data_IF_731744658761
#
_entry.id   IF_731744658761
#
_cell.length_a   1.000
_cell.length_b   1.000
_cell.length_c   1.000
_cell.angle_alpha   90.00
_cell.angle_beta   90.00
_cell.angle_gamma   90.00
#
_symmetry.space_group_name_H-M   'P 1'
#
loop_
_entity.id
_entity.type
_entity.pdbx_description
1 polymer ?
#
# COMPACT_ATOMS: atom_id res chain seq x y z
N UNK A 1 -13.96 -1.28 20.43
CA UNK A 1 -14.25 -0.51 19.91
C UNK A 1 -13.83 -0.15 18.71
N UNK A 2 -14.51 -0.22 17.21
CA UNK A 2 -13.69 -0.30 16.04
C UNK A 2 -12.73 0.77 15.99
N UNK A 3 -12.91 2.14 16.41
CA UNK A 3 -11.47 2.90 16.38
C UNK A 3 -10.43 2.34 16.59
N UNK A 4 -9.97 1.73 17.99
CA UNK A 4 -9.26 1.11 18.75
C UNK A 4 -8.34 -0.29 17.31
N UNK A 5 -9.19 -0.60 16.30
CA UNK A 5 -8.99 -2.07 16.17
C UNK A 5 -8.33 -1.71 14.53
N UNK A 6 -9.04 -0.12 13.47
CA UNK A 6 -8.65 0.17 12.46
C UNK A 6 -8.88 1.75 12.36
N UNK A 7 -7.75 1.25 11.65
CA UNK A 7 -6.86 2.87 11.46
C UNK A 7 -7.30 3.39 9.94
N UNK A 8 -7.86 4.48 9.65
CA UNK A 8 -8.00 4.85 8.21
C UNK A 8 -7.27 6.14 8.04
N UNK A 9 -7.01 6.12 6.78
CA UNK A 9 -5.44 7.06 5.93
C UNK A 9 -6.61 7.38 4.89
N UNK A 10 -7.40 8.93 4.76
CA UNK A 10 -7.90 9.21 3.02
C UNK A 10 -6.88 10.18 2.11
N UNK A 11 -7.42 9.95 1.06
CA UNK A 11 -6.68 10.50 0.06
C UNK A 11 -6.01 11.96 0.46
N UNK A 12 -7.46 12.54 1.17
CA UNK A 12 -7.18 13.81 1.43
C UNK A 12 -6.03 13.89 2.51
N UNK A 13 -5.25 13.35 3.19
CA UNK A 13 -4.02 13.10 4.30
C UNK A 13 -3.84 14.54 5.65
N UNK A 14 -3.86 15.53 4.00
CA UNK A 14 -3.60 17.07 4.86
C UNK A 14 -4.70 17.48 5.80
N UNK A 15 -6.16 16.80 5.45
CA UNK A 15 -7.34 17.47 6.33
C UNK A 15 -7.17 16.49 7.74
N UNK A 16 -6.55 15.43 7.84
CA UNK A 16 -6.17 14.97 9.01
C UNK A 16 -5.57 15.21 9.90
N UNK A 17 -3.84 16.27 9.56
CA UNK A 17 -3.03 16.69 10.39
C UNK A 17 -4.09 17.79 11.14
N UNK A 18 -3.84 17.81 12.66
CA UNK A 18 -4.14 18.61 13.48
C UNK A 18 -3.13 19.46 14.04
N UNK A 19 -2.24 18.91 14.30
CA UNK A 19 -1.20 19.49 15.68
C UNK A 19 -0.05 20.36 14.93
N UNK A 20 0.55 20.92 16.00
CA UNK A 20 1.72 22.03 15.45
C UNK A 20 2.86 21.19 14.81
N UNK A 21 3.56 19.84 15.15
CA UNK A 21 4.59 19.34 15.55
C UNK A 21 4.10 17.66 15.50
N UNK A 22 5.09 16.92 14.51
CA UNK A 22 5.37 15.43 14.32
C UNK A 22 5.09 15.12 15.40
N UNK A 23 5.90 15.75 16.39
CA UNK A 23 5.59 14.62 18.40
C UNK A 23 4.14 14.91 18.50
N UNK A 24 3.39 16.19 18.50
CA UNK A 24 2.18 16.09 19.27
C UNK A 24 1.39 15.60 18.07
N UNK A 25 1.68 15.42 16.69
CA UNK A 25 0.16 14.85 16.13
C UNK A 25 -0.01 13.33 16.22
N UNK A 26 1.41 12.26 16.61
CA UNK A 26 1.21 11.41 17.17
C UNK A 26 0.86 10.92 18.49
N UNK A 27 1.37 11.87 19.11
CA UNK A 27 1.07 11.74 20.56
C UNK A 27 -0.57 11.99 20.89
N UNK A 28 -1.36 13.19 19.80
CA UNK A 28 -2.78 13.34 19.77
C UNK A 28 -3.49 12.13 20.01
N UNK A 29 -2.51 11.56 18.46
CA UNK A 29 -3.42 9.82 18.78
C UNK A 29 -3.25 9.07 19.51
N UNK A 30 -2.30 9.04 20.21
CA UNK A 30 -1.99 8.05 21.32
C UNK A 30 -2.96 8.31 22.82
N UNK A 31 -3.12 9.71 23.12
CA UNK A 31 -3.43 10.11 23.99
C UNK A 31 -5.41 9.81 23.85
N UNK A 32 -5.83 10.34 22.75
CA UNK A 32 -7.62 10.34 22.22
C UNK A 32 -7.52 8.24 22.57
N UNK A 33 -6.60 7.94 22.34
CA UNK A 33 -6.92 6.77 22.58
C UNK A 33 -6.20 5.86 23.66
N UNK A 34 -6.21 6.52 24.88
CA UNK A 34 -6.35 6.57 26.03
C UNK A 34 -4.82 5.73 26.50
N UNK A 35 -3.78 6.05 25.92
CA UNK A 35 -2.81 5.48 26.65
C UNK A 35 -1.96 6.14 27.59
N UNK A 36 -1.22 5.73 28.46
CA UNK A 36 -0.95 6.83 29.65
C UNK A 36 0.33 7.28 29.14
N UNK A 37 0.13 9.30 29.62
CA UNK A 37 1.43 9.80 28.86
C UNK A 37 2.89 9.23 29.08
N UNK A 38 3.12 8.39 30.33
CA UNK A 38 4.50 7.50 30.10
C UNK A 38 5.14 7.62 29.24
N UNK A 39 3.68 6.09 28.25
CA UNK A 39 3.99 5.36 27.25
C UNK A 39 4.12 6.33 26.12
N UNK A 40 3.52 7.44 26.31
CA UNK A 40 3.46 8.78 25.04
C UNK A 40 5.03 8.71 24.32
N UNK A 41 5.38 9.15 24.91
CA UNK A 41 6.91 9.54 24.61
C UNK A 41 7.27 8.28 23.87
N UNK A 42 7.43 7.34 24.20
CA UNK A 42 8.25 5.95 23.31
C UNK A 42 7.78 5.69 22.40
N UNK A 43 6.36 5.35 22.40
CA UNK A 43 6.14 5.25 21.35
C UNK A 43 5.59 5.87 20.32
N UNK A 44 5.03 7.70 20.58
CA UNK A 44 5.38 8.28 19.49
C UNK A 44 7.21 8.54 18.79
N UNK A 45 8.09 8.01 19.25
CA UNK A 45 9.65 8.03 18.56
C UNK A 45 9.44 7.13 17.79
N UNK A 46 9.03 5.60 18.35
CA UNK A 46 9.15 4.52 17.88
C UNK A 46 7.86 4.77 16.38
N UNK A 47 7.17 4.66 16.58
CA UNK A 47 5.72 4.76 15.22
C UNK A 47 6.86 5.94 14.27
N UNK A 48 7.83 7.24 14.85
CA UNK A 48 8.32 8.20 14.01
C UNK A 48 9.13 7.27 13.22
N UNK A 49 10.25 6.25 14.05
CA UNK A 49 11.11 5.72 13.67
C UNK A 49 10.91 4.79 12.32
N UNK A 50 9.69 3.81 12.99
CA UNK A 50 8.96 3.07 12.40
C UNK A 50 8.65 3.62 10.62
N UNK A 51 8.40 4.84 10.45
CA UNK A 51 7.88 5.24 8.95
C UNK A 51 9.49 6.11 8.53
N UNK A 52 10.57 5.86 8.92
CA UNK A 52 11.77 6.76 8.63
C UNK A 52 11.67 8.35 8.42
N UNK A 53 10.86 8.63 9.76
CA UNK A 53 11.18 9.70 10.31
C UNK A 53 11.92 10.20 11.63
N UNK A 54 13.00 9.22 11.72
CA UNK A 54 13.52 9.70 13.44
C UNK A 54 13.97 10.64 13.72
N UNK A 55 14.02 11.41 15.30
CA UNK A 55 14.30 12.45 15.56
C UNK A 55 13.85 13.69 15.26
N UNK A 56 12.36 13.34 14.21
CA UNK A 56 11.81 14.48 13.93
C UNK A 56 10.54 14.86 14.98
N UNK A 57 10.28 14.84 16.20
CA UNK A 57 9.29 14.85 16.88
C UNK A 57 9.05 16.05 17.01
N UNK A 58 10.23 17.17 17.62
CA UNK A 58 9.80 18.71 17.67
C UNK A 58 9.93 19.84 16.14
N UNK A 59 10.02 18.83 14.85
CA UNK A 59 9.86 19.65 13.65
C UNK A 59 8.61 19.58 13.26
N UNK A 60 8.21 21.24 13.03
CA UNK A 60 6.73 21.80 12.49
C UNK A 60 6.26 21.48 11.25
N UNK A 61 4.98 21.04 10.99
CA UNK A 61 4.27 20.25 10.07
C UNK A 61 4.67 20.80 8.73
N UNK A 62 4.72 22.36 8.47
CA UNK A 62 5.27 22.90 7.39
C UNK A 62 6.95 22.72 6.79
N UNK A 63 7.71 22.32 7.84
CA UNK A 63 9.18 21.73 7.91
C UNK A 63 9.54 20.86 7.09
N UNK A 64 7.88 20.22 6.84
CA UNK A 64 8.05 18.21 6.27
C UNK A 64 7.57 18.38 4.71
N UNK A 65 8.02 17.97 3.80
CA UNK A 65 7.82 17.79 2.85
C UNK A 65 6.33 16.96 2.83
N UNK A 66 5.48 16.73 1.65
CA UNK A 66 4.48 16.17 1.36
C UNK A 66 4.26 14.44 1.73
N UNK A 67 5.59 14.52 1.15
CA UNK A 67 5.55 12.85 1.44
C UNK A 67 6.00 12.35 3.24
N UNK A 68 6.61 13.33 3.39
CA UNK A 68 7.10 13.14 5.01
C UNK A 68 5.93 13.50 5.87
N UNK A 69 4.80 14.33 5.53
CA UNK A 69 3.65 14.83 5.82
C UNK A 69 3.18 13.35 6.06
N UNK A 70 2.52 12.62 4.77
CA UNK A 70 1.62 11.72 4.97
C UNK A 70 2.70 10.47 5.18
N UNK A 71 3.73 10.44 5.71
CA UNK A 71 4.24 9.04 6.49
C UNK A 71 4.26 9.39 8.31
N UNK A 72 3.95 11.22 8.42
CA UNK A 72 3.58 11.03 9.68
C UNK A 72 2.42 10.46 10.03
N UNK A 73 1.35 11.03 9.36
CA UNK A 73 -0.24 10.50 9.58
C UNK A 73 -0.18 9.34 9.58
N UNK A 74 0.49 8.26 8.49
CA UNK A 74 0.67 6.61 8.57
C UNK A 74 1.26 6.31 10.46
N UNK A 75 2.18 7.24 10.78
CA UNK A 75 3.14 7.06 12.04
C UNK A 75 2.31 7.38 13.29
N UNK A 76 0.89 8.33 12.80
CA UNK A 76 0.20 8.42 13.90
C UNK A 76 -0.99 7.79 14.03
N UNK A 77 -1.15 7.05 13.34
CA UNK A 77 -2.45 5.88 12.48
C UNK A 77 -1.71 4.76 13.25
N UNK A 78 -0.39 4.19 12.80
CA UNK A 78 -0.07 2.85 13.75
C UNK A 78 0.70 2.80 15.12
N UNK A 79 0.42 4.09 15.79
CA UNK A 79 1.30 4.18 17.01
C UNK A 79 0.25 3.45 18.22
N UNK A 80 -0.87 3.61 17.77
CA UNK A 80 -1.94 2.57 18.50
C UNK A 80 -1.84 1.19 18.29
N UNK A 81 -1.12 0.67 17.52
CA UNK A 81 -0.93 -0.60 17.00
C UNK A 81 -2.67 -0.93 16.35
N UNK A 82 -2.99 -0.74 15.62
CA UNK A 82 -4.35 -1.17 14.92
C UNK A 82 -4.53 -2.51 14.44
N UNK A 83 -5.42 -3.58 14.32
CA UNK A 83 -5.34 -4.72 13.73
C UNK A 83 -5.39 -4.95 11.97
N UNK A 84 -6.12 -3.47 11.68
CA UNK A 84 -7.00 -3.09 10.09
C UNK A 84 -6.18 -1.90 9.83
N UNK A 85 -5.39 -1.71 8.64
CA UNK A 85 -5.38 -0.12 8.07
C UNK A 85 -5.76 -0.32 6.89
N UNK A 86 -6.89 1.07 6.72
CA UNK A 86 -7.83 1.67 5.61
C UNK A 86 -6.84 2.16 4.99
N UNK A 87 -6.04 2.49 3.66
CA UNK A 87 -5.74 3.52 3.03
C UNK A 87 -6.40 3.70 1.61
N UNK A 88 -6.92 4.62 1.31
CA UNK A 88 -8.00 5.68 0.53
C UNK A 88 -6.81 6.25 -0.22
N UNK A 89 -5.66 5.62 -1.84
CA UNK A 89 -5.27 6.39 -2.83
C UNK A 89 -4.18 6.90 -2.21
N UNK A 90 -3.20 5.92 -0.87
CA UNK A 90 -2.19 6.66 -0.46
C UNK A 90 -1.25 7.34 -1.15
N UNK A 91 -0.95 6.88 -2.88
CA UNK A 91 0.06 7.40 -3.38
C UNK A 91 -0.17 8.26 -4.16
N UNK A 92 -1.27 9.07 -4.50
CA UNK A 92 -2.13 9.47 -5.91
C UNK A 92 -1.14 10.60 -5.87
N UNK A 93 -0.90 11.72 -4.97
CA UNK A 93 -0.05 12.70 -4.80
C UNK A 93 1.64 12.53 -5.08
N UNK A 94 2.42 11.14 -5.25
CA UNK A 94 3.67 10.49 -5.21
C UNK A 94 4.29 10.34 -6.65
N UNK A 95 5.66 11.03 -6.50
CA UNK A 95 6.09 10.23 -7.81
C UNK A 95 6.55 8.41 -7.69
N UNK A 96 6.77 8.37 -8.88
CA UNK A 96 7.25 6.39 -8.63
C UNK A 96 8.05 5.87 -7.67
N UNK A 97 8.92 6.55 -7.66
CA UNK A 97 9.99 6.39 -6.19
C UNK A 97 9.49 6.24 -4.58
N UNK A 98 8.89 7.91 -4.41
CA UNK A 98 8.27 7.56 -3.44
C UNK A 98 6.38 6.84 -2.71
N UNK A 99 5.82 6.36 -4.07
CA UNK A 99 4.94 5.21 -4.25
C UNK A 99 5.72 3.68 -3.84
N UNK A 100 6.92 3.80 -4.41
CA UNK A 100 7.35 1.98 -4.00
C UNK A 100 7.89 2.49 -3.07
N UNK A 101 8.64 3.00 -2.15
CA UNK A 101 8.98 3.07 -0.60
C UNK A 101 8.05 3.32 0.35
N UNK A 102 6.54 3.76 -0.45
CA UNK A 102 5.36 3.57 0.70
C UNK A 102 5.00 2.01 1.08
N UNK A 103 5.19 1.44 -0.07
CA UNK A 103 4.43 0.18 -0.37
C UNK A 103 5.49 -0.36 0.19
N UNK A 104 6.65 -0.36 0.59
CA UNK A 104 7.84 -0.84 0.97
C UNK A 104 7.58 -1.22 2.15
N UNK A 105 7.54 -0.08 2.99
CA UNK A 105 7.55 0.54 4.66
C UNK A 105 6.15 -0.37 4.47
N UNK A 106 4.60 -0.41 4.10
CA UNK A 106 3.61 -0.77 4.36
C UNK A 106 3.50 -2.64 4.68
N UNK A 107 4.89 -3.04 3.64
CA UNK A 107 4.94 -4.26 3.80
C UNK A 107 5.40 -4.76 4.99
N UNK A 108 6.84 -3.88 5.32
CA UNK A 108 7.65 -4.16 6.01
C UNK A 108 6.95 -4.03 7.86
N UNK A 109 5.89 -3.17 7.84
CA UNK A 109 4.55 -3.18 8.87
C UNK A 109 4.01 -4.31 8.92
N UNK A 110 3.28 -4.86 7.50
CA UNK A 110 2.80 -5.90 7.99
C UNK A 110 3.38 -7.13 8.37
N UNK A 111 4.92 -6.99 7.93
CA UNK A 111 5.54 -8.35 8.30
C UNK A 111 5.79 -8.33 9.75
N UNK A 112 6.26 -6.90 10.40
CA UNK A 112 6.79 -6.86 11.47
C UNK A 112 5.52 -7.08 12.70
N UNK A 113 4.08 -6.69 12.22
CA UNK A 113 3.16 -6.63 13.20
C UNK A 113 2.01 -7.34 13.16
N UNK A 114 1.79 -8.01 11.89
CA UNK A 114 1.22 -9.12 11.53
C UNK A 114 -0.33 -8.16 10.94
N UNK A 115 -0.17 -6.53 10.77
CA UNK A 115 -1.58 -5.98 10.42
C UNK A 115 -1.90 -5.68 9.12
N UNK A 116 -3.29 -6.17 9.23
CA UNK A 116 -3.82 -6.38 7.59
C UNK A 116 -3.99 -5.09 6.98
N UNK A 117 -3.68 -4.56 6.10
CA UNK A 117 -3.45 -3.12 5.19
C UNK A 117 -4.60 -3.54 3.95
N UNK A 118 -5.62 -2.61 3.86
CA UNK A 118 -6.50 -2.42 2.73
C UNK A 118 -6.22 -1.33 2.13
N UNK A 119 -5.47 -1.19 0.71
CA UNK A 119 -5.58 -0.16 -0.14
C UNK A 119 -6.33 0.22 -1.01
N UNK A 120 -7.19 0.92 -1.03
CA UNK A 120 -8.02 1.59 -2.53
C UNK A 120 -7.16 2.21 -3.50
N UNK A 121 -7.17 1.85 -4.16
CA UNK A 121 -5.98 2.19 -5.32
C UNK A 121 -6.45 2.16 -7.06
N UNK A 122 -6.11 2.69 -7.91
CA UNK A 122 -6.82 2.55 -9.81
C UNK A 122 -5.14 2.48 -9.80
N UNK A 123 -4.01 2.57 -9.51
CA UNK A 123 -2.69 2.29 -10.50
C UNK A 123 -2.44 1.14 -9.18
N UNK A 124 -2.69 -0.38 -9.47
CA UNK A 124 -2.64 -1.57 -8.90
C UNK A 124 -0.90 -2.18 -9.42
N UNK A 125 -0.08 -1.72 -10.46
CA UNK A 125 0.68 -2.20 -10.39
C UNK A 125 2.08 -2.14 -9.50
N UNK A 126 2.12 -0.52 -8.68
CA UNK A 126 2.72 -0.70 -7.49
C UNK A 126 2.48 -1.43 -6.41
N UNK A 127 1.20 -2.29 -6.07
CA UNK A 127 1.18 -3.51 -5.16
C UNK A 127 1.25 -4.93 -5.51
N UNK A 128 1.70 -4.87 -7.32
CA UNK A 128 1.91 -6.24 -7.35
C UNK A 128 2.79 -6.96 -6.72
N UNK A 129 4.13 -6.85 -5.85
CA UNK A 129 4.73 -7.36 -5.36
C UNK A 129 4.77 -7.70 -3.89
N UNK A 130 3.45 -7.11 -3.43
CA UNK A 130 2.89 -7.40 -1.98
C UNK A 130 2.05 -7.58 -1.80
N UNK A 131 0.54 -7.57 -2.84
CA UNK A 131 -0.67 -7.89 -2.85
C UNK A 131 -1.03 -9.45 -2.84
N UNK A 132 -1.98 -9.78 -2.02
CA UNK A 132 -2.20 -11.26 -1.69
C UNK A 132 -3.61 -11.46 -2.50
N UNK A 133 -4.69 -10.82 -2.60
CA UNK A 133 -6.18 -10.52 -2.18
C UNK A 133 -6.31 -9.39 -3.01
N UNK A 134 -7.29 -9.64 -3.81
CA UNK A 134 -7.51 -8.46 -4.57
C UNK A 134 -9.56 -8.09 -4.30
N UNK A 135 -10.12 -7.20 -4.15
CA UNK A 135 -11.69 -7.12 -4.09
C UNK A 135 -11.42 -5.74 -5.52
N UNK A 136 -12.57 -6.29 -6.17
CA UNK A 136 -12.76 -5.67 -7.49
C UNK A 136 -14.35 -5.27 -7.50
N UNK A 137 -14.09 -4.12 -7.60
CA UNK A 137 -15.94 -3.17 -7.53
C UNK A 137 -15.94 -2.67 -8.83
N UNK A 138 -17.05 -2.70 -9.20
CA UNK A 138 -17.72 -2.10 -10.72
C UNK A 138 -18.91 -1.68 -10.65
N UNK A 139 -19.60 -0.45 -10.95
CA UNK A 139 -20.67 0.46 -10.77
C UNK A 139 -21.51 0.09 -9.30
N UNK A 140 -20.60 -0.24 -8.23
CA UNK A 140 -20.88 -0.19 -6.55
C UNK A 140 -21.58 -1.59 -6.43
N UNK A 141 -21.44 -2.50 -7.48
CA UNK A 141 -21.28 -3.77 -7.21
C UNK A 141 -19.80 -4.48 -7.30
N UNK A 142 -19.99 -5.86 -6.34
CA UNK A 142 -18.70 -6.90 -6.62
C UNK A 142 -19.11 -7.40 -7.60
N UNK A 143 -17.65 -7.42 -8.40
CA UNK A 143 -17.46 -8.39 -9.29
C UNK A 143 -16.59 -9.75 -8.95
N UNK A 144 -15.76 -9.30 -8.29
CA UNK A 144 -14.89 -10.15 -7.29
C UNK A 144 -14.02 -10.43 -6.18
N UNK A 145 -13.93 -10.98 -5.52
CA UNK A 145 -12.85 -10.74 -4.29
C UNK A 145 -12.30 -12.20 -3.84
N UNK A 146 -11.23 -12.09 -4.62
CA UNK A 146 -10.30 -13.60 -4.37
C UNK A 146 -8.97 -13.49 -4.10
N UNK A 147 -7.66 -14.73 -4.33
CA UNK A 147 -6.67 -14.21 -4.54
C UNK A 147 -6.23 -12.84 -5.73
N UNK A 148 -5.04 -12.44 -5.72
CA UNK A 148 -4.83 -11.49 -7.04
C UNK A 148 -4.72 -11.77 -8.75
N UNK A 149 -4.27 -13.20 -8.27
CA UNK A 149 -4.05 -14.21 -9.46
C UNK A 149 -5.84 -14.26 -10.08
N UNK A 150 -6.48 -14.71 -9.16
CA UNK A 150 -7.87 -14.96 -9.75
C UNK A 150 -8.88 -13.67 -10.14
N UNK A 151 -8.45 -12.91 -9.62
CA UNK A 151 -9.01 -11.58 -9.40
C UNK A 151 -8.69 -10.99 -11.05
N UNK A 152 -7.33 -10.70 -10.90
CA UNK A 152 -6.94 -10.82 -12.30
C UNK A 152 -7.13 -11.45 -13.37
N UNK A 153 -7.24 -12.75 -13.63
CA UNK A 153 -8.11 -13.14 -14.47
C UNK A 153 -9.19 -12.98 -14.81
N UNK A 154 -10.07 -12.57 -13.88
CA UNK A 154 -11.44 -12.38 -14.11
C UNK A 154 -11.60 -10.77 -14.63
N UNK A 155 -10.66 -9.94 -13.98
CA UNK A 155 -10.71 -8.38 -15.05
C UNK A 155 -10.22 -9.02 -16.36
N UNK A 156 -9.26 -9.66 -16.60
CA UNK A 156 -8.80 -9.60 -18.23
C UNK A 156 -9.91 -10.20 -19.53
N UNK A 157 -10.89 -10.69 -18.44
CA UNK A 157 -12.46 -11.17 -19.21
C UNK A 157 -13.52 -10.26 -19.91
N UNK A 158 -13.14 -9.33 -18.86
CA UNK A 158 -14.03 -8.07 -18.67
C UNK A 158 -13.33 -6.61 -19.72
N UNK A 159 -14.28 -6.56 -20.36
CA UNK A 159 -13.70 -5.51 -21.79
C UNK A 159 -13.03 -4.06 -21.28
N UNK A 160 -13.96 -3.68 -20.12
CA UNK A 160 -13.57 -2.52 -19.14
C UNK A 160 -12.69 -2.72 -18.49
N UNK A 161 -12.88 -3.82 -17.55
CA UNK A 161 -12.15 -4.07 -16.48
C UNK A 161 -10.57 -4.31 -16.77
N UNK A 162 -10.25 -4.88 -18.24
CA UNK A 162 -8.75 -5.54 -18.74
C UNK A 162 -7.79 -4.41 -18.89
N UNK A 163 -8.10 -3.16 -19.12
CA UNK A 163 -7.34 -1.90 -19.24
C UNK A 163 -6.60 -1.58 -17.52
N UNK A 164 -6.83 -2.12 -16.51
CA UNK A 164 -7.41 -1.93 -14.90
C UNK A 164 -6.19 -3.13 -14.51
N UNK A 165 -6.01 -4.49 -15.34
CA UNK A 165 -5.28 -5.18 -14.67
C UNK A 165 -3.29 -5.17 -14.98
N UNK A 166 -2.61 -5.17 -14.08
CA UNK A 166 -1.64 -4.50 -14.32
C UNK A 166 -0.53 -5.14 -15.88
N UNK A 167 -0.17 -4.07 -16.10
CA UNK A 167 0.78 -4.37 -17.77
C UNK A 167 1.35 -5.87 -17.59
N UNK A 168 2.36 -5.90 -16.37
CA UNK A 168 3.03 -7.12 -16.10
C UNK A 168 1.88 -8.64 -16.63
N UNK A 169 0.83 -8.35 -15.54
CA UNK A 169 -0.22 -9.60 -15.98
C UNK A 169 -1.06 -9.31 -17.40
N UNK A 170 -1.21 -8.68 -17.61
CA UNK A 170 -1.84 -8.06 -19.36
C UNK A 170 -0.95 -9.29 -20.44
N UNK A 171 0.12 -8.90 -20.28
CA UNK A 171 1.19 -9.65 -21.10
C UNK A 171 1.25 -10.67 -20.64
N UNK A 172 0.80 -11.36 -19.46
CA UNK A 172 1.31 -12.96 -18.90
C UNK A 172 -0.32 -13.40 -19.60
N UNK A 173 -1.08 -13.24 -18.88
CA UNK A 173 -2.58 -13.75 -19.66
C UNK A 173 -2.67 -13.59 -21.30
N UNK A 174 -2.25 -12.68 -22.12
CA UNK A 174 -2.21 -12.68 -23.58
C UNK A 174 -1.00 -14.22 -24.33
N UNK A 175 -0.18 -13.54 -23.63
CA UNK A 175 0.61 -15.43 -23.32
C UNK A 175 -0.06 -16.36 -23.56
N UNK A 176 -0.46 -16.77 -22.46
CA UNK A 176 -1.23 -18.02 -21.93
C UNK A 176 -2.18 -18.57 -22.79
N UNK A 177 -3.03 -17.45 -23.14
CA UNK A 177 -4.05 -17.75 -23.98
C UNK A 177 -3.58 -17.67 -25.35
N UNK A 178 -2.82 -17.13 -25.99
CA UNK A 178 -2.13 -17.46 -27.75
C UNK A 178 -1.37 -18.42 -27.48
N UNK A 179 -0.46 -18.99 -26.26
CA UNK A 179 0.12 -20.21 -26.32
C UNK A 179 -0.51 -21.54 -26.23
N UNK A 180 -1.69 -21.53 -25.18
CA UNK A 180 -2.39 -22.42 -24.58
C UNK A 180 -1.23 -23.31 -22.98
N UNK A 181 -0.37 -22.21 -22.57
CA UNK A 181 0.31 -22.47 -21.65
C UNK A 181 0.03 -21.70 -20.43
N UNK A 182 0.00 -22.68 -18.89
CA UNK A 182 0.05 -21.91 -17.88
C UNK A 182 1.44 -21.29 -16.75
N UNK A 183 1.53 -20.03 -17.00
CA UNK A 183 3.05 -19.32 -16.43
C UNK A 183 2.68 -19.02 -14.88
N UNK A 184 3.74 -18.84 -14.21
CA UNK A 184 3.70 -18.79 -13.14
C UNK A 184 3.02 -17.34 -12.46
N UNK A 185 3.30 -17.30 -11.11
CA UNK A 185 2.29 -15.73 -10.55
C UNK A 185 3.94 -15.24 -10.84
N UNK A 186 3.43 -13.80 -11.50
CA UNK A 186 4.81 -12.83 -11.82
C UNK A 186 4.74 -11.82 -10.89
N UNK A 187 5.22 -11.57 -9.96
CA UNK A 187 5.24 -10.52 -9.18
C UNK A 187 6.19 -8.95 -9.21
N UNK A 188 7.33 -9.55 -10.57
CA UNK A 188 8.09 -8.58 -11.07
C UNK A 188 8.69 -8.81 -12.41
N UNK A 189 9.20 -7.94 -13.14
CA UNK A 189 9.38 -8.01 -14.44
C UNK A 189 10.52 -9.15 -14.66
N UNK A 190 11.63 -9.32 -13.33
CA UNK A 190 12.75 -9.97 -13.68
C UNK A 190 12.06 -11.58 -13.36
N UNK A 191 11.40 -11.93 -12.68
CA UNK A 191 10.61 -13.27 -12.63
C UNK A 191 9.94 -13.57 -14.23
N UNK A 192 9.10 -12.57 -14.70
CA UNK A 192 8.12 -12.56 -15.97
C UNK A 192 9.60 -12.85 -17.38
N UNK A 193 10.60 -12.04 -17.06
CA UNK A 193 12.32 -12.20 -18.24
C UNK A 193 12.31 -13.66 -17.75
N UNK A 194 12.71 -14.27 -16.61
CA UNK A 194 13.62 -15.50 -16.31
C UNK A 194 12.30 -16.89 -16.56
N UNK A 195 11.25 -16.53 -16.53
CA UNK A 195 10.31 -17.95 -17.29
C UNK A 195 10.08 -17.89 -18.34
N UNK A 196 10.08 -16.85 -19.01
CA UNK A 196 9.71 -16.32 -20.34
C UNK A 196 11.06 -16.96 -21.15
N UNK A 197 12.22 -16.75 -20.73
CA UNK A 197 13.52 -17.40 -21.57
C UNK A 197 13.82 -18.62 -21.03
N UNK A 198 13.27 -19.14 -20.38
CA UNK A 198 13.35 -20.88 -20.17
C UNK A 198 12.34 -21.67 -21.20
N UNK A 199 11.25 -21.01 -21.73
CA UNK A 199 10.02 -21.59 -22.60
C UNK A 199 10.64 -21.28 -23.80
N UNK A 200 11.76 -20.48 -23.81
CA UNK A 200 12.44 -20.38 -25.20
C UNK A 200 12.18 -18.99 -26.15
N UNK A 201 11.48 -18.24 -25.11
CA UNK A 201 10.79 -16.64 -25.55
C UNK A 201 11.94 -15.95 -25.54
N UNK A 202 13.07 -15.98 -26.65
CA UNK A 202 14.23 -14.49 -26.98
C UNK A 202 13.49 -13.35 -26.74
N UNK A 203 14.24 -12.35 -26.45
CA UNK A 203 13.40 -10.85 -26.46
C UNK A 203 14.49 -10.72 -27.74
N UNK A 204 13.63 -10.54 -28.62
CA UNK A 204 13.87 -9.89 -30.17
C UNK A 204 14.49 -8.25 -29.80
N UNK A 205 15.75 -7.99 -29.89
CA UNK A 205 16.11 -6.90 -29.84
C UNK A 205 15.45 -5.85 -31.01
N UNK A 206 14.64 -5.05 -30.61
CA UNK A 206 13.73 -4.22 -31.18
C UNK A 206 14.73 -3.01 -31.25
#
# INVERSE_FOLDING_TARGET
>A
DIAMRVGLMLEDYESQLVSLTAGEEVAFSLLNHGFAPEEVAERTRKALEDVGLPGRESYQLDELSGGQRQRLLLAATLAVHPEIIVLDEPVSAMDPDGAHSLYELLYAIHQRYGTTIIVVEHRVDYLLPYVTDMVVLKEGQLVTADTFAAAARTMYEDEELRPLVPALWQVKLGVERRFGITLGEWRTEAEAAAELQMLGFEGGNA
#
